data_IF_658898280804
#
_entry.id   IF_658898280804
#
_cell.length_a   1.000
_cell.length_b   1.000
_cell.length_c   1.000
_cell.angle_alpha   90.00
_cell.angle_beta   90.00
_cell.angle_gamma   90.00
#
_symmetry.space_group_name_H-M   'P 1'
#
loop_
_entity.id
_entity.type
_entity.pdbx_description
1 polymer ?
#
# COMPACT_ATOMS: atom_id res chain seq x y z
N UNK A 1 10.41 12.72 -0.62
CA UNK A 1 11.19 13.12 0.57
C UNK A 1 10.39 13.40 1.47
N UNK A 2 10.91 12.70 3.00
CA UNK A 2 10.66 13.01 4.07
C UNK A 2 11.02 14.69 4.53
N UNK A 3 10.46 15.18 5.55
CA UNK A 3 10.63 16.59 6.09
C UNK A 3 11.95 16.24 6.61
N UNK A 4 13.04 16.68 6.59
CA UNK A 4 14.37 16.97 8.10
C UNK A 4 13.96 16.57 9.15
N UNK A 5 14.04 15.52 9.87
CA UNK A 5 13.98 15.38 11.30
C UNK A 5 12.39 14.22 11.43
N UNK A 6 11.36 14.01 10.22
CA UNK A 6 10.18 13.49 10.25
C UNK A 6 10.17 12.42 8.91
N UNK A 7 11.10 11.09 10.05
CA UNK A 7 11.24 9.96 8.75
C UNK A 7 9.45 9.44 8.91
N UNK A 8 8.76 9.57 9.25
CA UNK A 8 7.28 8.53 9.19
C UNK A 8 6.65 9.03 8.08
N UNK A 9 6.99 10.62 7.51
CA UNK A 9 6.06 11.19 6.37
C UNK A 9 6.52 9.82 5.35
N UNK A 10 7.27 9.44 5.13
CA UNK A 10 7.75 8.58 4.05
C UNK A 10 8.02 6.87 4.09
N UNK A 11 8.19 6.68 4.98
CA UNK A 11 8.56 5.60 5.84
C UNK A 11 7.20 4.35 5.40
N UNK A 12 5.70 4.87 5.00
CA UNK A 12 4.92 4.01 4.58
C UNK A 12 5.09 3.51 2.97
N UNK A 13 5.30 4.95 2.65
CA UNK A 13 5.46 4.92 0.91
C UNK A 13 6.65 4.42 0.58
N UNK A 14 8.11 4.47 1.43
CA UNK A 14 9.31 3.55 1.21
C UNK A 14 8.52 1.69 1.80
N UNK A 15 7.79 1.38 2.25
CA UNK A 15 7.52 0.06 2.66
C UNK A 15 6.54 -0.20 1.51
N UNK A 16 6.03 0.72 0.91
CA UNK A 16 4.97 -0.14 -0.11
C UNK A 16 5.52 -0.04 -1.71
N UNK A 17 6.82 1.12 -1.80
CA UNK A 17 7.59 1.01 -3.35
C UNK A 17 8.66 -0.34 -2.89
N UNK A 18 9.10 -0.48 -1.84
CA UNK A 18 10.06 -1.39 -1.58
C UNK A 18 9.61 -2.88 -1.74
N UNK A 19 8.09 -2.94 -1.25
CA UNK A 19 7.39 -4.39 -0.81
C UNK A 19 7.18 -4.90 -2.98
N UNK A 20 6.58 -3.59 -3.56
CA UNK A 20 6.48 -4.12 -5.06
C UNK A 20 7.17 -4.26 -5.76
N UNK A 21 8.79 -4.26 -5.52
CA UNK A 21 9.77 -3.78 -6.29
C UNK A 21 9.84 -5.55 -6.42
N UNK A 22 10.23 -5.96 -4.82
CA UNK A 22 10.46 -7.77 -4.20
C UNK A 22 9.82 -8.32 -4.86
N UNK A 23 8.39 -8.08 -4.65
CA UNK A 23 7.06 -9.24 -4.91
C UNK A 23 6.54 -9.26 -6.26
N UNK A 24 6.53 -7.92 -6.95
CA UNK A 24 6.16 -8.22 -8.60
C UNK A 24 7.15 -7.96 -9.70
N UNK A 25 8.57 -7.10 -9.25
CA UNK A 25 9.51 -6.49 -10.23
C UNK A 25 10.51 -7.34 -10.51
N UNK A 26 11.20 -7.63 -9.34
CA UNK A 26 12.79 -8.27 -9.26
C UNK A 26 12.04 -10.05 -9.96
N UNK A 27 13.27 -9.86 -10.49
CA UNK A 27 13.01 -11.92 -10.81
C UNK A 27 12.03 -11.29 -12.20
N UNK A 28 11.39 -10.43 -12.79
CA UNK A 28 10.37 -10.34 -13.29
C UNK A 28 10.85 -9.48 -14.98
N UNK A 29 10.95 -10.47 -15.97
CA UNK A 29 11.75 -9.71 -17.46
C UNK A 29 10.03 -9.55 -18.19
N UNK A 30 9.66 -8.02 -18.09
CA UNK A 30 8.60 -7.60 -19.10
C UNK A 30 9.04 -7.44 -20.81
N UNK A 31 8.16 -8.00 -21.06
CA UNK A 31 8.39 -7.91 -23.09
C UNK A 31 7.95 -6.59 -23.41
N UNK A 32 7.10 -6.05 -22.50
CA UNK A 32 6.38 -4.83 -23.43
C UNK A 32 5.95 -4.14 -22.15
N UNK A 33 5.70 -2.71 -22.29
CA UNK A 33 5.78 -1.70 -21.17
C UNK A 33 4.36 -1.93 -20.40
N UNK A 34 3.43 -2.34 -21.38
CA UNK A 34 1.70 -2.63 -20.89
C UNK A 34 2.00 -3.43 -20.06
N UNK A 35 2.82 -4.84 -19.81
CA UNK A 35 2.55 -6.07 -18.93
C UNK A 35 3.75 -5.81 -17.26
N UNK A 36 4.31 -4.82 -17.72
CA UNK A 36 5.08 -4.00 -16.93
C UNK A 36 3.95 -3.18 -15.54
N UNK A 37 3.10 -2.31 -16.37
CA UNK A 37 2.09 -1.68 -16.17
C UNK A 37 0.97 -2.30 -15.36
N UNK A 38 0.47 -3.51 -15.78
CA UNK A 38 -0.56 -4.35 -15.27
C UNK A 38 -0.15 -4.74 -14.14
N UNK A 39 1.12 -5.49 -14.14
CA UNK A 39 2.00 -5.85 -12.70
C UNK A 39 1.46 -5.00 -11.69
N UNK A 40 2.17 -3.29 -12.13
CA UNK A 40 2.20 -3.00 -11.42
C UNK A 40 0.60 -2.45 -10.34
N UNK A 41 -0.16 -2.26 -11.24
CA UNK A 41 -2.13 -2.13 -10.95
C UNK A 41 -2.56 -3.49 -10.22
N UNK A 42 -1.84 -4.71 -10.62
CA UNK A 42 -2.54 -5.88 -9.98
C UNK A 42 -1.42 -6.11 -8.42
N UNK A 43 -0.59 -5.36 -8.46
CA UNK A 43 0.31 -4.90 -6.91
C UNK A 43 -0.64 -4.33 -6.23
N UNK A 44 -0.82 -2.81 -6.57
CA UNK A 44 -1.93 -1.70 -6.16
C UNK A 44 -3.09 -2.12 -5.45
N UNK A 45 -4.06 -2.76 -6.55
CA UNK A 45 -4.97 -3.31 -6.26
C UNK A 45 -4.96 -4.58 -5.16
N UNK A 46 -3.90 -5.21 -5.37
CA UNK A 46 -3.33 -6.52 -4.05
C UNK A 46 -3.69 -6.06 -2.97
N UNK A 47 -2.54 -4.85 -2.64
CA UNK A 47 -1.99 -4.37 -1.08
C UNK A 47 -3.33 -3.71 -0.99
N UNK A 48 -3.46 -2.90 -1.73
CA UNK A 48 -4.78 -1.78 -0.75
C UNK A 48 -5.94 -3.10 -0.66
N UNK A 49 -6.67 -3.71 -1.15
CA UNK A 49 -7.87 -4.33 -1.20
C UNK A 49 -7.49 -5.84 -0.49
N UNK A 50 -6.31 -6.43 -0.02
CA UNK A 50 -5.85 -8.10 -0.16
C UNK A 50 -5.09 -8.19 0.99
N UNK A 51 -4.08 -7.10 1.07
CA UNK A 51 -2.55 -7.72 1.99
C UNK A 51 -3.07 -7.29 3.49
N UNK A 52 -2.63 -8.13 3.99
CA UNK A 52 -3.11 -7.63 5.51
C UNK A 52 -2.11 -7.52 6.22
N UNK A 53 -1.67 -6.65 7.28
CA UNK A 53 -0.99 -5.74 8.03
C UNK A 53 -1.14 -5.89 9.22
N UNK A 54 -0.49 -6.72 10.08
CA UNK A 54 0.37 -6.91 11.38
C UNK A 54 0.02 -5.52 12.03
N UNK A 55 0.42 -4.37 11.82
CA UNK A 55 0.03 -3.14 12.22
C UNK A 55 -1.35 -2.77 12.56
N UNK A 56 -2.10 -3.37 11.31
CA UNK A 56 -3.34 -2.54 11.26
C UNK A 56 -4.86 -3.74 11.73
N UNK A 57 -3.96 -4.66 12.61
CA UNK A 57 -4.54 -5.58 13.22
C UNK A 57 -5.13 -6.54 12.22
N UNK A 58 -4.40 -6.85 11.38
CA UNK A 58 -4.81 -8.02 9.98
C UNK A 58 -6.01 -7.38 9.96
N UNK A 59 -5.93 -6.60 8.75
CA UNK A 59 -6.64 -6.17 8.17
C UNK A 59 -6.09 -5.28 6.86
N UNK A 60 -6.82 -4.94 5.88
CA UNK A 60 -6.28 -4.54 4.50
C UNK A 60 -6.36 -2.45 4.47
N UNK A 61 -5.27 -2.26 4.02
CA UNK A 61 -5.25 -0.74 4.14
C UNK A 61 -6.52 0.07 4.31
N UNK A 62 -7.35 -0.57 3.07
CA UNK A 62 -8.84 -0.14 2.53
C UNK A 62 -9.97 -0.34 3.41
N UNK A 63 -9.68 -1.82 4.38
CA UNK A 63 -10.60 -1.59 5.32
C UNK A 63 -10.59 -1.38 7.04
N UNK A 64 -9.22 -1.36 6.98
CA UNK A 64 -8.67 -0.09 7.92
C UNK A 64 -9.05 1.10 7.78
N UNK A 65 -8.82 1.71 6.95
CA UNK A 65 -9.54 3.19 6.58
C UNK A 65 -10.94 3.42 6.44
N UNK A 66 -11.57 2.37 5.95
CA UNK A 66 -13.11 2.29 5.96
C UNK A 66 -13.83 2.51 7.55
N UNK A 67 -13.36 1.30 8.18
CA UNK A 67 -13.42 1.41 9.80
C UNK A 67 -12.97 2.54 10.15
N UNK A 68 -11.90 3.22 10.22
CA UNK A 68 -11.58 4.53 10.65
C UNK A 68 -12.63 5.69 10.14
N UNK A 69 -13.23 5.69 9.16
CA UNK A 69 -14.03 7.07 8.52
C UNK A 69 -15.38 6.35 9.57
N UNK A 70 -15.93 5.32 9.49
CA UNK A 70 -17.04 5.13 10.36
C UNK A 70 -16.55 5.01 11.59
N UNK A 71 -15.66 4.67 12.14
CA UNK A 71 -15.90 5.49 13.45
C UNK A 71 -15.75 7.26 13.68
N UNK A 72 -14.78 7.55 12.99
CA UNK A 72 -14.79 9.23 13.31
C UNK A 72 -16.69 9.85 12.61
N UNK A 73 -16.96 9.26 11.99
CA UNK A 73 -18.64 9.74 11.62
C UNK A 73 -19.22 9.27 13.05
N UNK A 74 -19.46 8.36 13.88
CA UNK A 74 -19.91 8.26 14.77
C UNK A 74 -19.65 8.74 16.01
N UNK A 75 -18.15 9.78 15.89
CA UNK A 75 -18.20 10.64 17.07
C UNK A 75 -18.31 11.84 16.87
N UNK A 76 -18.93 12.19 15.38
CA UNK A 76 -19.65 13.58 15.16
C UNK A 76 -21.19 13.70 14.93
N UNK A 77 -21.27 12.71 15.26
CA UNK A 77 -23.30 12.48 15.44
C UNK A 77 -23.36 12.32 16.64
#
# INVERSE_FOLDING_TARGET
MSRKGNCWDNAPTESFWGRLKTASVHGHKFTTREQAKQAVMDWMAFYNHRRLHSSLGYLSPMQFEQRWYEAQRKKAA
#
